data_IF_041293528991
#
_entry.id   IF_041293528991
#
_cell.length_a   1.000
_cell.length_b   1.000
_cell.length_c   1.000
_cell.angle_alpha   90.00
_cell.angle_beta   90.00
_cell.angle_gamma   90.00
#
_symmetry.space_group_name_H-M   'P 1'
#
loop_
_entity.id
_entity.type
_entity.pdbx_description
1 polymer ?
#
# COMPACT_ATOMS: atom_id res chain seq x y z
N UNK A 1 4.14 3.43 0.28
CA UNK A 1 5.18 2.82 0.40
C UNK A 1 5.89 3.15 -1.28
N UNK A 2 6.04 2.82 -2.35
CA UNK A 2 6.65 3.29 -3.34
C UNK A 2 6.73 4.67 -3.96
N UNK A 3 6.01 5.97 -3.58
CA UNK A 3 6.21 7.10 -4.10
C UNK A 3 5.90 6.85 -5.68
N UNK A 4 4.62 6.25 -6.20
CA UNK A 4 4.81 6.33 -7.52
C UNK A 4 3.51 7.22 -7.94
N UNK A 5 2.94 7.81 -9.12
CA UNK A 5 2.09 8.52 -9.44
C UNK A 5 0.51 7.65 -9.29
N UNK A 6 -0.15 8.24 -8.88
CA UNK A 6 -1.70 7.76 -8.69
C UNK A 6 -2.50 6.91 -10.54
N UNK A 7 -2.06 7.46 -11.29
CA UNK A 7 -2.78 7.39 -12.23
C UNK A 7 -1.52 5.75 -12.81
N UNK A 8 -0.57 5.96 -12.28
CA UNK A 8 -0.18 4.38 -12.91
C UNK A 8 -0.99 3.04 -12.30
N UNK A 9 -1.51 3.36 -10.92
CA UNK A 9 -2.70 3.03 -10.32
C UNK A 9 -3.75 2.45 -10.96
N UNK A 10 -4.12 3.80 -11.45
CA UNK A 10 -5.24 3.76 -12.12
C UNK A 10 -5.59 3.14 -13.33
N UNK A 11 -4.63 3.22 -14.07
CA UNK A 11 -4.48 2.82 -15.59
C UNK A 11 -4.04 0.89 -15.44
N UNK A 12 -4.65 0.33 -14.38
CA UNK A 12 -3.48 -0.52 -14.26
C UNK A 12 -5.32 -1.17 -13.99
N UNK A 13 -5.81 -0.51 -12.98
CA UNK A 13 -6.73 -0.86 -12.80
C UNK A 13 -8.01 -1.03 -13.51
N UNK A 14 -7.95 -0.19 -14.32
CA UNK A 14 -9.06 -0.03 -15.98
C UNK A 14 -8.59 -0.99 -16.11
N UNK A 15 -7.97 -1.26 -16.57
CA UNK A 15 -7.22 -2.47 -17.91
C UNK A 15 -7.55 -4.10 -17.14
N UNK A 16 -7.99 -4.38 -15.53
CA UNK A 16 -7.77 -5.86 -15.05
C UNK A 16 -9.17 -5.57 -13.86
N UNK A 17 -10.09 -4.81 -13.80
CA UNK A 17 -11.21 -4.44 -12.62
C UNK A 17 -12.55 -5.26 -13.59
N UNK A 18 -13.08 -5.67 -12.96
CA UNK A 18 -14.43 -6.18 -14.29
C UNK A 18 -15.16 -5.07 -14.17
N UNK A 19 -15.34 -4.53 -12.64
CA UNK A 19 -16.29 -3.31 -12.72
C UNK A 19 -15.26 -1.40 -12.72
N UNK A 20 -14.43 -1.93 -13.74
CA UNK A 20 -13.87 -0.84 -13.81
C UNK A 20 -15.18 0.75 -14.46
N UNK A 21 -15.21 2.01 -13.74
CA UNK A 21 -15.52 2.61 -14.21
C UNK A 21 -14.61 4.06 -13.68
N UNK A 22 -14.32 5.19 -14.70
CA UNK A 22 -13.53 6.11 -15.27
C UNK A 22 -13.83 7.07 -14.10
N UNK A 23 -15.01 7.23 -13.77
CA UNK A 23 -15.43 8.39 -12.68
C UNK A 23 -14.90 7.78 -11.24
N UNK A 24 -15.76 6.41 -10.82
CA UNK A 24 -14.69 5.74 -9.49
C UNK A 24 -13.59 5.85 -9.14
N UNK A 25 -12.89 4.87 -10.41
CA UNK A 25 -11.78 4.95 -10.19
C UNK A 25 -10.58 6.25 -10.10
N UNK A 26 -10.94 7.04 -10.88
CA UNK A 26 -10.02 8.31 -10.68
C UNK A 26 -10.17 8.49 -9.33
N UNK A 27 -11.77 8.49 -8.57
CA UNK A 27 -11.58 9.57 -7.30
C UNK A 27 -11.28 8.74 -6.14
N UNK A 28 -11.00 7.24 -6.50
CA UNK A 28 -10.97 6.68 -5.32
C UNK A 28 -9.72 6.58 -5.38
N UNK A 29 -8.71 6.77 -5.98
CA UNK A 29 -7.19 6.59 -6.53
C UNK A 29 -6.74 7.82 -5.87
N UNK A 30 -7.37 9.34 -6.32
CA UNK A 30 -7.30 10.20 -5.41
C UNK A 30 -7.29 10.66 -4.13
N UNK A 31 -8.54 9.88 -3.59
CA UNK A 31 -8.30 9.69 -2.42
C UNK A 31 -7.09 8.94 -1.56
N UNK A 32 -6.79 7.72 -1.99
CA UNK A 32 -5.94 6.62 -0.88
C UNK A 32 -4.65 7.64 -1.52
N UNK A 33 -4.59 7.98 -2.66
CA UNK A 33 -3.11 8.92 -2.54
C UNK A 33 -2.93 10.18 -1.66
N UNK A 34 -4.12 10.85 -1.10
CA UNK A 34 -4.51 11.75 -0.57
C UNK A 34 -4.40 13.06 -1.53
N UNK A 35 -4.61 12.71 -2.56
CA UNK A 35 -4.38 14.04 -3.68
C UNK A 35 -5.60 14.76 -3.66
N UNK A 36 -6.78 14.36 -3.49
CA UNK A 36 -8.37 15.01 -3.45
C UNK A 36 -8.78 14.32 -2.65
N UNK A 37 -9.71 14.87 -1.97
CA UNK A 37 -11.16 14.99 -0.89
C UNK A 37 -10.72 14.03 0.30
N UNK A 38 -9.61 13.22 0.48
CA UNK A 38 -8.68 12.86 1.86
C UNK A 38 -7.66 13.77 2.38
N UNK A 39 -7.31 13.99 3.01
CA UNK A 39 -6.32 14.62 3.54
C UNK A 39 -5.41 14.25 4.84
N UNK A 40 -6.14 13.36 5.37
CA UNK A 40 -5.11 12.74 6.39
C UNK A 40 -4.19 12.16 6.10
N UNK A 41 -3.33 12.51 5.31
CA UNK A 41 -2.18 11.75 4.66
C UNK A 41 -1.06 10.91 5.79
N UNK A 42 -1.52 11.20 7.43
CA UNK A 42 -0.46 10.45 8.59
C UNK A 42 -1.13 9.02 8.98
N UNK A 43 -2.53 9.13 8.27
CA UNK A 43 -3.04 7.64 8.21
C UNK A 43 -2.81 6.64 7.01
N UNK A 44 -1.79 6.11 7.28
CA UNK A 44 -1.12 4.92 6.17
C UNK A 44 -1.44 3.93 6.42
N UNK A 45 -1.54 2.90 5.79
CA UNK A 45 -1.50 1.59 5.86
C UNK A 45 -0.44 1.15 5.89
N UNK A 46 -0.38 -0.10 6.99
CA UNK A 46 0.38 -1.38 6.88
C UNK A 46 0.16 -2.34 6.01
N UNK A 47 1.07 -2.77 5.12
CA UNK A 47 0.67 -3.63 4.51
C UNK A 47 0.55 -5.45 5.23
N UNK A 48 1.56 -5.19 6.38
CA UNK A 48 0.93 -6.36 7.33
C UNK A 48 0.09 -6.29 8.25
N UNK A 49 0.06 -5.16 8.89
CA UNK A 49 -0.34 -5.01 10.07
C UNK A 49 -2.54 -5.17 9.46
N UNK A 50 -2.44 -4.22 9.08
CA UNK A 50 -4.20 -4.19 7.96
C UNK A 50 -4.40 -5.78 7.57
N UNK A 51 -3.62 -6.55 7.10
CA UNK A 51 -3.90 -7.81 6.86
C UNK A 51 -4.27 -8.88 7.96
N UNK A 52 -3.18 -8.61 9.07
CA UNK A 52 -3.00 -9.54 10.44
C UNK A 52 -4.50 -8.77 11.15
N UNK A 53 -4.97 -7.79 11.07
CA UNK A 53 -6.34 -7.94 11.97
C UNK A 53 -7.62 -8.93 11.29
N UNK A 54 -7.55 -8.47 9.75
CA UNK A 54 -8.86 -9.18 9.12
C UNK A 54 -8.70 -10.75 8.55
N UNK A 55 -7.38 -10.88 8.73
CA UNK A 55 -7.77 -12.40 8.18
C UNK A 55 -6.29 -12.79 9.56
N UNK A 56 -6.65 -13.20 10.46
CA UNK A 56 -5.71 -13.90 11.30
C UNK A 56 -4.62 -15.43 11.04
N UNK A 57 -4.81 -15.65 10.06
CA UNK A 57 -4.65 -17.14 9.60
C UNK A 57 -4.06 -17.17 8.20
N UNK A 58 -3.99 -16.11 7.73
CA UNK A 58 -3.74 -16.02 6.25
C UNK A 58 -4.10 -17.02 5.13
N UNK A 59 -5.62 -17.21 5.35
CA UNK A 59 -6.27 -17.98 4.23
C UNK A 59 -6.20 -17.36 2.96
N UNK A 60 -6.13 -15.81 2.50
CA UNK A 60 -6.72 -15.23 1.78
C UNK A 60 -4.88 -14.98 0.83
N UNK A 61 -3.86 -14.91 2.03
CA UNK A 61 -2.61 -15.38 1.09
C UNK A 61 -1.96 -16.85 0.74
N UNK A 62 -2.58 -17.42 1.52
CA UNK A 62 -2.68 -19.24 1.12
C UNK A 62 -3.03 -19.32 -0.29
N UNK A 63 -4.25 -19.08 -0.63
CA UNK A 63 -5.23 -19.03 -1.67
C UNK A 63 -4.58 -18.65 -2.94
N UNK A 64 -4.06 -17.30 -2.36
CA UNK A 64 -3.82 -16.45 -4.05
C UNK A 64 -1.84 -16.29 -4.11
N UNK A 65 -0.75 -16.69 -2.81
CA UNK A 65 0.19 -17.39 -3.10
C UNK A 65 0.33 -18.70 -2.98
N UNK A 66 0.37 -19.71 -3.23
CA UNK A 66 0.02 -20.97 -3.05
C UNK A 66 1.92 -21.56 -2.73
N UNK A 67 3.10 -20.79 -2.89
CA UNK A 67 4.32 -20.68 -2.94
C UNK A 67 4.41 -20.86 -1.14
N UNK A 68 3.26 -19.79 -0.43
CA UNK A 68 4.02 -19.97 0.98
C UNK A 68 2.57 -20.47 1.41
N UNK A 69 1.93 -21.61 0.56
CA UNK A 69 0.21 -22.69 1.33
C UNK A 69 0.89 -23.24 2.84
N UNK A 70 1.91 -23.68 2.74
CA UNK A 70 2.67 -24.80 3.76
C UNK A 70 3.41 -23.61 5.02
N UNK A 71 4.00 -22.09 4.95
CA UNK A 71 4.47 -21.26 5.79
C UNK A 71 3.52 -21.07 7.03
N UNK A 72 4.26 -21.30 8.21
CA UNK A 72 3.32 -20.89 9.92
C UNK A 72 2.48 -19.75 9.55
N UNK A 73 1.45 -19.27 10.09
CA UNK A 73 0.96 -18.50 10.39
C UNK A 73 1.82 -16.85 10.92
N UNK A 74 2.53 -17.72 11.90
CA UNK A 74 3.73 -16.48 12.66
C UNK A 74 4.27 -15.64 11.50
N UNK A 75 4.81 -16.34 10.63
CA UNK A 75 5.23 -15.71 9.44
C UNK A 75 4.97 -15.50 7.75
N UNK A 76 3.58 -16.10 8.12
CA UNK A 76 2.72 -15.91 6.61
C UNK A 76 2.60 -14.35 5.98
N UNK A 77 2.75 -13.35 6.72
CA UNK A 77 2.96 -11.89 6.52
C UNK A 77 4.28 -11.00 5.88
N UNK A 78 5.07 -11.98 6.86
CA UNK A 78 6.76 -11.64 6.89
C UNK A 78 7.39 -12.35 6.53
N UNK A 79 7.38 -13.21 5.34
CA UNK A 79 8.08 -14.78 5.42
C UNK A 79 9.28 -14.13 5.35
N UNK A 80 10.27 -13.08 5.08
CA UNK A 80 11.55 -12.67 5.27
C UNK A 80 12.44 -12.92 6.75
N UNK A 81 11.24 -12.54 7.57
CA UNK A 81 11.10 -12.74 9.23
C UNK A 81 11.40 -14.66 9.50
N UNK A 82 11.43 -15.40 8.68
CA UNK A 82 11.12 -16.47 9.10
C UNK A 82 12.97 -17.44 8.92
N UNK A 83 13.05 -18.39 9.81
CA UNK A 83 14.15 -18.90 9.98
C UNK A 83 13.77 -19.53 9.04
N UNK A 84 15.71 -19.57 8.55
CA UNK A 84 16.15 -20.78 7.19
C UNK A 84 15.50 -22.36 7.66
N UNK A 85 15.63 -22.83 8.18
CA UNK A 85 14.70 -24.33 8.66
C UNK A 85 13.78 -24.61 8.41
N UNK A 86 12.53 -23.10 8.82
CA UNK A 86 10.97 -22.94 8.67
C UNK A 86 10.61 -22.38 7.14
N UNK A 87 11.55 -21.89 6.09
CA UNK A 87 11.81 -21.71 5.16
C UNK A 87 11.49 -22.91 4.01
N UNK A 88 12.92 -23.62 4.86
CA UNK A 88 13.25 -24.75 3.75
C UNK A 88 12.00 -26.04 3.96
N UNK A 89 11.40 -26.37 5.20
CA UNK A 89 10.47 -27.11 5.06
C UNK A 89 8.92 -26.47 4.75
N UNK A 90 8.76 -25.11 4.62
CA UNK A 90 7.74 -24.77 4.16
C UNK A 90 8.04 -24.62 2.10
N UNK A 91 9.00 -25.13 1.72
CA UNK A 91 9.98 -25.53 0.58
C UNK A 91 9.85 -23.70 -0.37
N UNK A 92 9.85 -22.85 0.78
CA UNK A 92 10.19 -21.11 0.38
C UNK A 92 11.40 -20.67 0.01
N UNK A 93 12.11 -20.30 -1.00
CA UNK A 93 13.12 -19.74 -1.34
C UNK A 93 13.34 -17.93 -1.69
N UNK A 94 13.50 -17.31 -0.95
CA UNK A 94 13.79 -16.03 -0.71
C UNK A 94 14.76 -15.35 -1.99
N UNK A 95 14.06 -14.65 -2.75
CA UNK A 95 14.60 -14.38 -4.13
C UNK A 95 14.51 -14.96 -4.91
N UNK A 96 14.10 -16.36 -5.06
CA UNK A 96 13.63 -17.30 -6.00
C UNK A 96 12.59 -17.56 -6.36
N UNK A 97 11.53 -18.15 -5.53
CA UNK A 97 10.26 -18.04 -5.78
C UNK A 97 9.21 -17.65 -5.00
N UNK A 98 9.57 -16.52 -4.11
CA UNK A 98 9.24 -15.53 -3.50
C UNK A 98 9.94 -14.46 -3.38
N UNK A 99 9.90 -13.20 -3.42
CA UNK A 99 10.98 -12.18 -3.26
C UNK A 99 10.78 -11.97 -2.32
N UNK A 100 11.84 -10.76 -2.22
CA UNK A 100 12.24 -9.68 -1.13
C UNK A 100 11.29 -8.60 -0.84
N UNK A 101 11.24 -8.02 0.23
CA UNK A 101 10.39 -6.85 0.12
C UNK A 101 10.96 -5.85 -0.85
N UNK A 102 10.70 -5.04 -1.63
CA UNK A 102 10.74 -4.27 -2.53
C UNK A 102 11.51 -2.90 -1.61
N UNK A 103 10.82 -2.48 -0.70
CA UNK A 103 10.96 -1.61 0.11
C UNK A 103 10.86 -1.75 1.48
N UNK A 104 11.13 -1.12 2.45
CA UNK A 104 11.22 -1.59 3.93
C UNK A 104 10.04 -0.44 4.26
N UNK A 105 8.72 -1.00 4.59
CA UNK A 105 7.79 0.13 4.80
C UNK A 105 7.85 1.03 6.19
N UNK A 106 8.18 0.85 7.23
CA UNK A 106 8.81 1.68 8.43
C UNK A 106 9.70 2.77 8.38
N UNK A 107 10.71 2.89 7.78
CA UNK A 107 11.29 3.86 7.38
C UNK A 107 10.58 4.87 5.91
N UNK A 108 10.65 3.99 4.97
CA UNK A 108 9.78 4.54 3.56
C UNK A 108 8.27 5.62 3.58
N UNK A 109 7.75 4.93 4.65
CA UNK A 109 6.20 5.62 5.16
C UNK A 109 6.90 7.09 6.02
N UNK A 110 7.69 6.76 6.55
CA UNK A 110 8.50 7.70 7.00
C UNK A 110 8.64 9.38 6.49
N UNK A 111 9.52 8.91 5.23
CA UNK A 111 9.86 9.93 4.47
C UNK A 111 8.75 10.58 3.69
N UNK A 112 7.89 9.34 3.18
CA UNK A 112 7.22 9.60 2.29
C UNK A 112 5.75 10.51 3.24
N UNK A 113 5.47 10.62 4.40
CA UNK A 113 4.87 11.37 4.94
C UNK A 113 5.61 12.85 5.32
N UNK A 114 6.46 12.87 5.18
CA UNK A 114 7.62 14.06 5.00
C UNK A 114 7.41 14.96 3.87
N UNK A 115 7.39 14.11 2.20
CA UNK A 115 7.28 14.62 1.18
C UNK A 115 6.00 14.93 1.47
N UNK A 116 5.02 14.45 1.80
CA UNK A 116 3.33 15.11 1.79
C UNK A 116 3.25 16.06 2.43
N UNK A 117 3.60 16.22 3.67
CA UNK A 117 3.85 17.42 4.59
C UNK A 117 4.34 18.51 3.34
N UNK A 118 5.40 18.46 3.15
CA UNK A 118 6.03 19.61 1.77
C UNK A 118 5.20 19.84 0.32
N UNK A 119 4.95 18.98 0.19
CA UNK A 119 3.83 18.93 -0.98
C UNK A 119 2.49 19.75 -0.94
N UNK A 120 2.17 19.68 0.30
CA UNK A 120 1.12 20.42 0.89
C UNK A 120 1.21 21.94 0.83
N UNK A 121 2.52 22.02 1.83
CA UNK A 121 2.89 23.02 2.57
C UNK A 121 3.09 23.93 1.08
N UNK A 122 3.76 23.27 0.04
CA UNK A 122 3.60 24.15 -1.19
C UNK A 122 2.31 24.23 -2.01
N UNK A 123 1.55 23.85 -1.90
CA UNK A 123 0.54 23.60 -2.30
C UNK A 123 -0.75 25.01 -2.15
N UNK A 124 -0.19 25.19 -0.66
CA UNK A 124 -0.81 26.33 -0.07
C UNK A 124 -0.52 27.42 0.17
N UNK A 125 1.38 27.58 -0.06
CA UNK A 125 1.94 28.81 -0.70
C UNK A 125 1.37 29.48 -2.29
N UNK A 126 1.04 28.63 -3.13
CA UNK A 126 0.30 28.59 -3.99
C UNK A 126 -0.85 29.25 -4.62
N UNK A 127 -1.80 28.62 -3.34
CA UNK A 127 -3.28 29.33 -3.94
C UNK A 127 -3.33 30.45 -3.62
N UNK A 128 -4.39 31.55 -4.45
CA UNK A 128 -4.32 32.45 -4.06
C UNK A 128 -5.32 32.86 -3.18
N UNK A 129 -5.16 34.22 -2.04
CA UNK A 129 -5.95 34.53 -0.85
C UNK A 129 -7.33 33.94 -1.33
N UNK A 130 -8.19 33.29 -0.58
CA UNK A 130 -9.45 32.74 -0.78
C UNK A 130 -10.02 34.04 -0.14
N UNK A 131 -10.65 34.43 -1.35
CA UNK A 131 -11.80 35.50 -1.46
C UNK A 131 -13.26 35.55 -0.07
N UNK A 132 -12.95 36.08 0.72
CA UNK A 132 -13.89 35.88 1.95
C UNK A 132 -15.44 36.30 1.21
N UNK A 133 -15.74 34.91 0.84
CA UNK A 133 -17.12 34.89 0.47
C UNK A 133 -18.06 35.89 1.70
N UNK A 134 -18.57 37.37 1.76
CA UNK A 134 -19.45 37.82 2.60
C UNK A 134 -20.61 36.90 2.57
N UNK A 135 -20.84 36.17 3.99
CA UNK A 135 -22.45 35.48 3.92
C UNK A 135 -23.72 36.83 4.05
#
# INVERSE_FOLDING_TARGET
DLWQHWEKGAEHFESQLLDADYALNGFNWLWLSCSGFFYQYFRCYSPIAFQKKNDKHGVYIRKHLPVLKDLPEKFIYEPWEAPKPVLKKAGVILGQNYPFPVVEHGPTSKTNMAQMKAAYDAHNQNEPPKKKQKK
#
